data_IF_019499780712
#
_entry.id   IF_019499780712
#
_cell.length_a   1.000
_cell.length_b   1.000
_cell.length_c   1.000
_cell.angle_alpha   90.00
_cell.angle_beta   90.00
_cell.angle_gamma   90.00
#
_symmetry.space_group_name_H-M   'P 1'
#
loop_
_entity.id
_entity.type
_entity.pdbx_description
1 polymer ?
#
# COMPACT_ATOMS: atom_id res chain seq x y z
N UNK A 1 27.96 -8.29 5.12
CA UNK A 1 26.69 -8.40 4.94
C UNK A 1 26.40 -7.35 3.74
N UNK A 2 25.51 -7.58 2.67
CA UNK A 2 24.79 -6.86 2.08
C UNK A 2 23.25 -5.55 2.52
N UNK A 3 23.08 -4.65 1.94
CA UNK A 3 22.35 -3.98 2.39
C UNK A 3 21.46 -3.51 1.32
N UNK A 4 20.20 -3.83 0.86
CA UNK A 4 19.18 -3.23 -0.34
C UNK A 4 18.71 -2.13 0.19
N UNK A 5 18.44 -1.06 -0.69
CA UNK A 5 18.02 0.07 -0.99
C UNK A 5 16.79 0.21 -2.02
N UNK A 6 15.63 1.23 -1.53
CA UNK A 6 14.93 1.58 -2.66
C UNK A 6 14.42 3.03 -2.63
N UNK A 7 15.08 3.01 -4.15
CA UNK A 7 15.14 4.95 -3.88
C UNK A 7 13.78 5.12 -5.03
N UNK A 8 12.85 6.30 -5.17
CA UNK A 8 12.17 6.58 -5.86
C UNK A 8 12.21 8.18 -5.88
N UNK A 9 12.27 8.78 -7.22
CA UNK A 9 12.26 9.71 -7.67
C UNK A 9 10.64 10.76 -7.58
N UNK A 10 10.41 11.60 -6.70
CA UNK A 10 9.04 12.12 -6.79
C UNK A 10 9.09 13.17 -7.34
N UNK A 11 10.00 13.42 -8.61
CA UNK A 11 9.72 14.79 -9.27
C UNK A 11 9.07 13.91 -11.09
N UNK A 12 9.38 12.90 -10.54
CA UNK A 12 8.64 12.14 -11.86
C UNK A 12 7.11 10.96 -11.14
N UNK A 13 6.64 10.91 -10.52
CA UNK A 13 5.59 11.08 -9.56
C UNK A 13 4.57 11.83 -9.76
N UNK A 14 3.60 10.99 -10.79
CA UNK A 14 2.31 11.29 -11.21
C UNK A 14 1.25 11.30 -10.15
N UNK A 15 1.52 10.64 -9.72
CA UNK A 15 0.55 9.79 -8.20
C UNK A 15 -0.64 8.83 -8.85
N UNK A 16 -0.19 8.09 -9.77
CA UNK A 16 -0.94 7.15 -10.47
C UNK A 16 -1.37 5.74 -9.49
N UNK A 17 -0.96 5.66 -8.26
CA UNK A 17 -1.21 4.89 -7.41
C UNK A 17 -0.50 3.59 -8.01
N UNK A 18 0.23 3.25 -8.84
CA UNK A 18 0.31 1.55 -9.67
C UNK A 18 1.41 1.30 -8.73
N UNK A 19 2.14 1.92 -7.91
CA UNK A 19 3.28 0.99 -7.15
C UNK A 19 2.20 0.50 -5.66
N UNK A 20 0.96 1.23 -5.32
CA UNK A 20 0.69 0.77 -3.87
C UNK A 20 -0.42 -0.24 -4.65
N UNK A 21 -1.12 -0.18 -5.64
CA UNK A 21 -1.98 -1.17 -6.14
C UNK A 21 -0.76 -2.23 -6.41
N UNK A 22 0.22 -2.34 -6.73
CA UNK A 22 0.92 -3.95 -6.94
C UNK A 22 1.23 -4.44 -5.96
N UNK A 23 1.72 -3.70 -4.78
CA UNK A 23 1.89 -3.58 -2.99
C UNK A 23 0.46 -4.68 -2.70
N UNK A 24 -0.04 -3.75 -2.83
CA UNK A 24 -1.52 -4.49 -2.58
C UNK A 24 -1.96 -6.12 -3.21
N UNK A 25 -1.89 -6.15 -4.23
CA UNK A 25 -2.34 -7.37 -5.29
C UNK A 25 -1.54 -8.43 -4.52
N UNK A 26 0.59 -8.41 -4.84
CA UNK A 26 1.30 -9.30 -4.10
C UNK A 26 0.73 -9.90 -3.04
N UNK A 27 0.84 -8.96 -1.68
CA UNK A 27 0.61 -9.18 -0.14
C UNK A 27 -0.62 -10.09 0.05
N UNK A 28 -1.67 -9.03 -0.41
CA UNK A 28 -3.28 -9.42 -0.28
C UNK A 28 -3.27 -11.35 -1.13
N UNK A 29 -2.86 -11.55 -2.03
CA UNK A 29 -2.89 -13.14 -3.07
C UNK A 29 -2.27 -14.00 -2.16
N UNK A 30 -1.31 -13.99 -0.84
CA UNK A 30 -0.66 -14.74 0.11
C UNK A 30 -1.55 -15.77 0.57
N UNK A 31 -0.84 -16.89 0.93
CA UNK A 31 -2.20 -18.33 1.48
C UNK A 31 -2.63 -17.81 2.71
N UNK A 32 -1.67 -16.66 3.63
CA UNK A 32 -1.88 -15.86 4.45
C UNK A 32 -3.25 -15.34 4.79
N UNK A 33 -4.25 -15.06 3.51
CA UNK A 33 -5.09 -14.23 3.54
C UNK A 33 -4.94 -12.71 3.09
N UNK A 34 -5.51 -11.94 2.99
CA UNK A 34 -6.30 -10.45 2.77
C UNK A 34 -5.36 -9.42 3.72
N UNK A 35 -4.26 -8.72 3.97
CA UNK A 35 -4.64 -8.22 4.82
C UNK A 35 -5.08 -7.28 5.41
N UNK A 36 -4.79 -7.26 6.31
CA UNK A 36 -5.91 -6.84 7.63
C UNK A 36 -6.46 -5.66 7.27
N UNK A 37 -8.10 -5.59 7.68
CA UNK A 37 -8.65 -4.36 6.87
C UNK A 37 -10.19 -4.30 8.13
N UNK A 38 -10.40 -3.70 8.83
CA UNK A 38 -11.43 -3.22 10.12
C UNK A 38 -12.20 -2.59 9.59
N UNK A 39 -13.66 -2.57 9.34
CA UNK A 39 -14.37 -1.98 8.92
C UNK A 39 -14.29 -0.94 7.59
N UNK A 40 -13.62 -1.58 6.12
CA UNK A 40 -13.10 -1.02 5.02
C UNK A 40 -14.20 0.36 4.53
N UNK A 41 -15.44 0.25 4.96
CA UNK A 41 -16.27 1.02 4.68
C UNK A 41 -17.53 1.64 5.28
N UNK A 42 -17.04 1.49 6.94
CA UNK A 42 -17.03 2.17 7.90
C UNK A 42 -16.81 3.86 8.08
N UNK A 43 -17.12 4.37 9.35
CA UNK A 43 -16.91 5.92 9.50
C UNK A 43 -15.10 5.66 9.83
N UNK A 44 -15.04 4.92 11.00
CA UNK A 44 -13.26 5.02 11.08
C UNK A 44 -12.73 3.54 10.88
N UNK A 45 -12.48 3.55 9.19
CA UNK A 45 -11.59 2.15 8.68
C UNK A 45 -10.48 1.88 9.40
N UNK A 46 -9.87 0.79 9.96
CA UNK A 46 -8.68 0.84 10.43
C UNK A 46 -8.11 -0.38 9.80
N UNK A 47 -6.45 -0.81 10.12
CA UNK A 47 -6.43 -1.85 10.08
C UNK A 47 -4.59 -1.55 9.28
N UNK A 48 -4.25 -2.59 8.44
CA UNK A 48 -2.95 -2.16 7.42
C UNK A 48 -2.59 -0.98 6.91
N UNK A 49 -1.68 -0.10 7.12
CA UNK A 49 -1.60 1.14 6.66
C UNK A 49 -2.04 1.33 5.33
N UNK A 50 -1.46 0.32 4.31
CA UNK A 50 -1.60 0.36 2.80
C UNK A 50 -3.09 0.13 3.01
N UNK A 51 -3.67 -0.31 3.24
CA UNK A 51 -5.09 -0.51 2.24
C UNK A 51 -5.79 1.20 1.98
N UNK A 52 -5.85 1.87 2.99
CA UNK A 52 -5.86 3.23 2.19
C UNK A 52 -4.96 3.99 1.29
N UNK A 53 -5.82 4.79 0.20
CA UNK A 53 -5.18 5.27 -0.53
C UNK A 53 -4.94 6.71 -0.09
N UNK A 54 -3.79 7.13 0.59
CA UNK A 54 -3.42 8.21 1.11
C UNK A 54 -2.68 8.81 -0.02
N UNK A 55 -3.80 9.79 -0.47
CA UNK A 55 -3.13 10.84 -1.72
C UNK A 55 -2.93 11.91 -0.25
N UNK A 56 -1.38 12.62 -0.87
CA UNK A 56 -1.06 13.94 -0.26
C UNK A 56 -1.42 15.02 -1.07
N UNK A 57 -2.48 15.53 -0.88
CA UNK A 57 -2.93 16.87 -1.39
C UNK A 57 -2.26 17.82 -0.41
#
# INVERSE_FOLDING_TARGET
MTQLALVIDLNVCVGCHACVTSCKQWNTSGSAGPLTDELPYGEDPSGTFFNRVQTFE
#
